data_IF_915029016816
#
_entry.id   IF_915029016816
#
_cell.length_a   1.000
_cell.length_b   1.000
_cell.length_c   1.000
_cell.angle_alpha   90.00
_cell.angle_beta   90.00
_cell.angle_gamma   90.00
#
_symmetry.space_group_name_H-M   'P 1'
#
loop_
_entity.id
_entity.type
_entity.pdbx_description
1 polymer ?
#
# COMPACT_ATOMS: atom_id res chain seq x y z
N UNK A 1 -8.89 3.86 1.74
CA UNK A 1 -9.97 2.92 0.95
C UNK A 1 -9.28 1.37 0.78
N UNK A 2 -8.34 1.21 1.38
CA UNK A 2 -8.39 -0.38 1.64
C UNK A 2 -7.82 -0.22 2.64
N UNK A 3 -7.54 -1.87 3.50
CA UNK A 3 -7.27 -2.16 4.66
C UNK A 3 -6.04 -2.98 4.36
N UNK A 4 -4.91 -3.54 5.61
CA UNK A 4 -4.06 -4.57 5.29
C UNK A 4 -4.34 -5.96 6.19
N UNK A 5 -4.61 -6.89 5.81
CA UNK A 5 -4.77 -7.78 6.19
C UNK A 5 -3.40 -8.74 6.82
N UNK A 6 -3.17 -8.61 8.13
CA UNK A 6 -2.00 -8.86 9.06
C UNK A 6 -1.59 -10.76 8.69
N UNK A 7 -2.96 -11.20 8.62
CA UNK A 7 -2.96 -12.34 9.19
C UNK A 7 -2.76 -13.23 7.40
N UNK A 8 -3.57 -12.47 6.74
CA UNK A 8 -3.24 -12.85 5.04
C UNK A 8 -1.89 -12.23 4.64
N UNK A 9 -1.56 -11.03 4.69
CA UNK A 9 -0.09 -10.32 4.70
C UNK A 9 -0.56 -9.98 3.14
N UNK A 10 -1.87 -9.50 2.96
CA UNK A 10 -2.11 -8.80 1.64
C UNK A 10 -3.36 -7.57 1.88
N UNK A 11 -3.22 -6.68 0.83
CA UNK A 11 -4.23 -5.84 0.81
C UNK A 11 -5.62 -6.45 0.27
N UNK A 12 -5.97 -6.14 1.19
CA UNK A 12 -8.28 -5.98 1.68
C UNK A 12 -8.91 -5.50 1.56
N UNK A 13 -10.15 -5.07 1.16
CA UNK A 13 -11.10 -4.09 1.28
C UNK A 13 -11.32 -3.57 2.43
N UNK A 14 -11.11 -1.87 2.35
CA UNK A 14 -11.87 -0.95 4.13
C UNK A 14 -12.94 -1.62 4.65
N UNK A 15 -12.95 -1.34 5.99
CA UNK A 15 -14.04 -2.06 6.82
C UNK A 15 -15.02 -0.50 6.38
N UNK A 16 -15.80 -0.63 6.47
CA UNK A 16 -17.29 0.37 7.03
C UNK A 16 -17.07 1.45 7.63
N UNK A 17 -17.21 3.03 7.75
CA UNK A 17 -16.33 3.70 8.34
C UNK A 17 -15.18 3.37 8.77
N UNK A 18 -14.27 2.91 8.22
CA UNK A 18 -12.56 3.20 8.77
C UNK A 18 -11.91 4.01 7.61
N UNK A 19 -11.55 5.07 7.82
CA UNK A 19 -11.26 5.91 6.39
C UNK A 19 -9.71 5.39 6.60
N UNK A 20 -8.76 5.30 7.47
CA UNK A 20 -7.43 5.07 7.55
C UNK A 20 -6.96 4.14 8.78
N UNK A 21 -6.92 2.64 8.19
CA UNK A 21 -6.78 1.87 9.21
C UNK A 21 -5.22 1.60 9.60
N UNK A 22 -4.84 1.10 10.30
CA UNK A 22 -3.63 1.28 11.18
C UNK A 22 -2.56 0.00 9.82
N UNK A 23 -1.45 0.39 9.58
CA UNK A 23 -0.78 -0.64 8.76
C UNK A 23 0.28 -1.32 9.67
N UNK A 24 0.33 -2.10 9.83
CA UNK A 24 1.66 -3.04 10.67
C UNK A 24 2.67 -2.26 10.51
N UNK A 25 3.67 -2.51 11.32
CA UNK A 25 5.37 -2.07 11.05
C UNK A 25 5.68 -3.00 9.77
N UNK A 26 5.98 -2.65 8.80
CA UNK A 26 6.89 -2.68 7.26
C UNK A 26 8.40 -2.65 7.49
N UNK A 27 8.70 -3.76 7.52
CA UNK A 27 10.33 -3.59 6.96
C UNK A 27 10.99 -3.20 6.32
N UNK A 28 11.91 -2.24 6.12
CA UNK A 28 12.19 -1.79 4.47
C UNK A 28 13.55 -2.63 4.56
N UNK A 29 13.99 -3.08 3.31
CA UNK A 29 15.43 -3.81 2.71
C UNK A 29 15.79 -3.27 1.66
N UNK A 30 16.80 -2.96 1.55
CA UNK A 30 17.48 -2.53 0.23
C UNK A 30 18.01 -4.11 -0.52
N UNK A 31 16.93 -4.13 -1.88
CA UNK A 31 17.20 -5.30 -2.71
C UNK A 31 17.56 -4.68 -3.80
N UNK A 32 18.51 -5.61 -5.13
CA UNK A 32 18.89 -5.06 -6.37
C UNK A 32 17.57 -5.58 -6.86
N UNK A 33 17.21 -4.73 -7.75
CA UNK A 33 15.95 -4.50 -8.77
C UNK A 33 15.56 -6.28 -8.96
N UNK A 34 16.50 -7.06 -9.47
CA UNK A 34 16.62 -8.25 -10.16
C UNK A 34 16.12 -9.39 -9.44
N UNK A 35 16.27 -9.28 -7.63
CA UNK A 35 15.45 -10.08 -6.98
C UNK A 35 14.68 -9.33 -6.33
N UNK A 36 13.51 -8.08 -6.95
CA UNK A 36 12.38 -8.17 -6.18
C UNK A 36 11.13 -8.91 -6.82
N UNK A 37 10.57 -9.23 -6.17
CA UNK A 37 9.66 -10.05 -6.71
C UNK A 37 7.88 -9.37 -6.43
N UNK A 38 7.96 -8.76 -8.07
CA UNK A 38 6.83 -8.06 -8.23
C UNK A 38 5.54 -8.80 -8.59
N UNK A 39 5.97 -10.23 -8.79
CA UNK A 39 4.37 -10.82 -9.03
C UNK A 39 3.37 -10.95 -7.91
N UNK A 40 2.02 -10.63 -8.13
CA UNK A 40 1.40 -10.34 -7.49
C UNK A 40 1.33 -9.16 -6.51
N UNK A 41 2.26 -8.45 -6.56
CA UNK A 41 2.20 -6.99 -5.95
C UNK A 41 1.53 -6.17 -6.50
N UNK A 42 1.34 -5.07 -5.74
CA UNK A 42 0.64 -3.59 -6.06
C UNK A 42 1.58 -2.46 -5.84
N UNK A 43 2.20 -1.85 -6.30
CA UNK A 43 2.90 -0.57 -6.53
C UNK A 43 2.04 0.61 -5.62
N UNK A 44 2.02 0.81 -4.18
CA UNK A 44 1.42 1.80 -3.21
C UNK A 44 2.58 2.71 -3.57
N UNK A 45 1.54 4.26 -3.76
CA UNK A 45 2.70 5.38 -3.27
C UNK A 45 2.44 5.68 -2.01
N UNK A 46 3.17 6.16 -1.60
CA UNK A 46 3.50 6.88 -0.37
C UNK A 46 3.44 8.13 0.33
N UNK A 47 2.67 8.83 0.62
CA UNK A 47 2.31 10.29 1.22
C UNK A 47 3.09 10.98 2.68
N UNK A 48 3.22 12.16 2.58
CA UNK A 48 3.56 11.70 3.79
C UNK A 48 2.43 12.85 4.71
N UNK A 49 1.40 13.75 3.82
CA UNK A 49 0.19 13.89 4.36
C UNK A 49 -0.86 13.64 3.67
N UNK A 50 -2.08 13.56 4.32
CA UNK A 50 -3.29 13.72 3.63
C UNK A 50 -3.54 14.13 2.17
N UNK A 51 -3.11 15.64 2.27
CA UNK A 51 -3.99 16.58 0.91
C UNK A 51 -3.00 15.98 0.01
N UNK A 52 -1.92 14.81 -0.22
CA UNK A 52 -1.16 14.34 -1.28
C UNK A 52 -0.64 15.40 -2.28
N UNK A 53 -0.41 16.44 -1.52
CA UNK A 53 -0.77 17.82 -2.23
C UNK A 53 0.79 17.68 -3.22
N UNK A 54 2.13 17.44 -2.75
CA UNK A 54 3.32 17.38 -3.44
C UNK A 54 4.13 16.34 -3.39
N UNK A 55 4.10 16.03 -2.20
CA UNK A 55 5.56 14.69 -1.77
C UNK A 55 4.99 13.02 -2.06
N UNK A 56 5.07 12.58 -2.85
CA UNK A 56 5.00 11.19 -2.93
C UNK A 56 6.58 10.73 -2.54
N UNK A 57 6.77 10.25 -1.52
CA UNK A 57 7.73 9.86 -0.96
C UNK A 57 8.84 8.62 -2.03
N UNK A 58 7.77 7.70 -2.21
CA UNK A 58 8.26 6.34 -2.65
C UNK A 58 6.99 5.85 -2.25
N UNK A 59 7.35 4.50 -3.61
CA UNK A 59 6.37 3.46 -3.67
C UNK A 59 6.71 1.77 -3.30
N UNK A 60 5.78 1.67 -2.15
CA UNK A 60 5.70 0.06 -1.89
C UNK A 60 5.53 -1.01 -2.63
N UNK A 61 6.02 -1.96 -3.01
CA UNK A 61 5.44 -3.35 -3.48
C UNK A 61 4.51 -4.04 -2.02
N UNK A 62 3.19 -3.78 -2.33
CA UNK A 62 2.13 -4.10 -1.31
C UNK A 62 1.82 -5.90 -1.60
N UNK A 63 1.42 -6.57 -1.20
CA UNK A 63 1.01 -8.29 -1.51
C UNK A 63 -0.34 -7.90 -1.75
N UNK A 64 -0.65 -8.27 -3.04
CA UNK A 64 -2.46 -8.69 -3.10
C UNK A 64 -2.99 -9.62 -3.61
N UNK A 65 -4.15 -9.91 -3.65
CA UNK A 65 -4.53 -11.30 -4.03
C UNK A 65 -5.38 -10.88 -5.45
N UNK A 66 -5.95 -10.00 -5.57
CA UNK A 66 -6.35 -8.86 -6.46
C UNK A 66 -5.95 -8.47 -7.54
N UNK A 67 -6.27 -7.99 -8.85
CA UNK A 67 -5.38 -7.67 -10.05
C UNK A 67 -4.84 -6.23 -9.36
N UNK A 68 -3.80 -5.76 -9.50
CA UNK A 68 -3.52 -4.08 -9.41
C UNK A 68 -3.99 -3.30 -9.79
N UNK A 69 -4.67 -3.45 -10.84
CA UNK A 69 -5.59 -2.70 -11.67
C UNK A 69 -6.79 -1.94 -10.49
N UNK A 70 -7.20 -2.99 -9.66
CA UNK A 70 -8.42 -2.28 -8.62
C UNK A 70 -8.04 -1.68 -7.83
N UNK A 71 -6.87 -1.64 -7.33
CA UNK A 71 -6.37 -0.72 -6.64
C UNK A 71 -5.59 0.86 -6.65
N UNK A 72 -5.60 0.78 -8.15
CA UNK A 72 -5.40 1.96 -9.15
C UNK A 72 -6.33 3.24 -8.84
N UNK A 73 -7.29 2.21 -8.92
CA UNK A 73 -9.08 2.64 -9.38
C UNK A 73 -9.54 3.15 -7.87
N UNK A 74 -9.29 2.01 -6.75
CA UNK A 74 -9.54 2.40 -5.86
C UNK A 74 -8.57 3.30 -5.04
N UNK A 75 -7.94 4.13 -5.83
CA UNK A 75 -6.92 5.07 -5.36
C UNK A 75 -6.14 4.94 -3.58
N UNK A 76 -5.79 3.18 -3.82
CA UNK A 76 -4.73 2.68 -2.27
C UNK A 76 -3.66 3.88 -2.17
N UNK A 77 -3.63 4.24 -1.23
CA UNK A 77 -1.69 5.11 -0.96
C UNK A 77 -1.64 4.89 0.23
N UNK A 78 -0.96 5.04 0.69
CA UNK A 78 -0.30 4.88 1.97
C UNK A 78 0.05 6.57 2.59
N UNK A 79 -0.01 6.63 3.99
CA UNK A 79 -0.01 8.09 4.92
C UNK A 79 1.09 7.71 6.24
N UNK A 80 2.08 8.38 6.24
CA UNK A 80 3.15 8.66 7.20
C UNK A 80 2.34 9.18 8.20
N UNK A 81 1.61 10.15 8.01
CA UNK A 81 0.62 10.89 9.02
C UNK A 81 -0.71 11.39 8.53
N UNK A 82 -1.31 10.71 9.28
CA UNK A 82 -3.05 11.17 9.74
C UNK A 82 -3.30 12.37 10.27
#
# INVERSE_FOLDING_TARGET
GARWDSYLGVLAEAKLKELHPPMPIIYVKAVIQDKLDIRGTYECPVYHTQQRAETSIWNFQLKTRDKPSKWVLAGTALLLQI
#
